data_IF_303835475590
#
_entry.id   IF_303835475590
#
_cell.length_a   1.000
_cell.length_b   1.000
_cell.length_c   1.000
_cell.angle_alpha   90.00
_cell.angle_beta   90.00
_cell.angle_gamma   90.00
#
_symmetry.space_group_name_H-M   'P 1'
#
loop_
_entity.id
_entity.type
_entity.pdbx_description
1 polymer ?
#
# COMPACT_ATOMS: atom_id res chain seq x y z
N UNK A 1 4.77 1.41 -14.25
CA UNK A 1 4.60 1.31 -12.59
C UNK A 1 3.83 0.04 -12.45
N UNK A 2 4.62 -1.48 -11.84
CA UNK A 2 4.01 -2.47 -11.47
C UNK A 2 3.60 -2.53 -9.94
N UNK A 3 2.26 -2.42 -9.54
CA UNK A 3 2.07 -2.24 -8.33
C UNK A 3 2.41 -4.09 -8.19
N UNK A 4 2.97 -3.96 -7.19
CA UNK A 4 3.30 -5.25 -6.37
C UNK A 4 2.43 -6.30 -6.02
N UNK A 5 1.10 -5.55 -6.19
CA UNK A 5 -0.25 -6.08 -5.96
C UNK A 5 -1.14 -6.43 -6.91
N UNK A 6 -1.13 -7.82 -7.10
CA UNK A 6 -1.90 -8.04 -8.59
C UNK A 6 -3.80 -7.63 -8.49
N UNK A 7 -3.96 -6.92 -9.68
CA UNK A 7 -4.97 -6.51 -9.68
C UNK A 7 -6.12 -7.20 -10.22
N UNK A 8 -5.86 -8.36 -10.23
CA UNK A 8 -7.22 -9.53 -10.56
C UNK A 8 -7.53 -9.99 -9.25
N UNK A 9 -6.80 -9.74 -8.35
CA UNK A 9 -7.17 -10.07 -6.98
C UNK A 9 -9.12 -9.33 -6.49
N UNK A 10 -9.89 -10.44 -6.38
CA UNK A 10 -10.89 -9.78 -5.64
C UNK A 10 -11.00 -8.55 -4.94
N UNK A 11 -10.19 -9.03 -4.22
CA UNK A 11 -10.39 -7.80 -2.38
C UNK A 11 -9.46 -6.61 -3.16
N UNK A 12 -8.94 -6.25 -4.63
CA UNK A 12 -7.81 -5.22 -5.09
C UNK A 12 -8.54 -4.24 -4.79
N UNK A 13 -10.06 -3.76 -4.91
CA UNK A 13 -11.08 -2.89 -4.52
C UNK A 13 -10.79 -2.24 -3.44
N UNK A 14 -11.29 -3.02 -2.22
CA UNK A 14 -11.51 -2.80 -1.26
C UNK A 14 -9.97 -2.82 -0.69
N UNK A 15 -8.71 -3.20 -0.83
CA UNK A 15 -7.36 -2.81 -0.37
C UNK A 15 -7.30 -1.15 -0.98
N UNK A 16 -7.55 -0.94 -2.01
CA UNK A 16 -7.35 0.12 -2.96
C UNK A 16 -8.28 1.31 -2.15
N UNK A 17 -9.38 1.13 -1.47
CA UNK A 17 -10.31 1.90 -0.76
C UNK A 17 -9.69 2.41 0.37
N UNK A 18 -9.26 0.97 1.01
CA UNK A 18 -8.86 1.23 2.30
C UNK A 18 -7.24 2.02 2.34
N UNK A 19 -6.59 1.88 1.14
CA UNK A 19 -5.21 2.63 1.06
C UNK A 19 -5.70 4.15 1.19
N UNK A 20 -6.68 4.18 0.08
CA UNK A 20 -7.02 5.41 -0.53
C UNK A 20 -7.80 6.57 0.68
N UNK A 21 -8.70 5.83 1.39
CA UNK A 21 -9.04 6.08 2.34
C UNK A 21 -8.21 6.71 3.60
N UNK A 22 -6.82 6.11 3.67
CA UNK A 22 -5.99 6.00 4.80
C UNK A 22 -4.87 7.40 4.25
N UNK A 23 -4.64 7.65 3.00
CA UNK A 23 -3.68 8.49 2.06
C UNK A 23 -4.64 10.00 2.83
N UNK A 24 -6.47 9.93 2.25
CA UNK A 24 -6.94 10.62 2.44
C UNK A 24 -7.30 11.65 3.92
N UNK A 25 -7.24 10.79 4.62
CA UNK A 25 -6.68 10.97 6.50
C UNK A 25 -5.56 11.53 6.46
N UNK A 26 -4.69 11.24 5.91
CA UNK A 26 -3.38 11.60 6.10
C UNK A 26 -2.32 10.81 6.93
N UNK A 27 -2.72 9.34 6.94
CA UNK A 27 -2.22 8.11 7.81
C UNK A 27 -1.07 7.41 6.89
N UNK A 28 -0.20 7.20 7.64
CA UNK A 28 0.89 6.47 6.99
C UNK A 28 0.79 5.03 6.84
N UNK A 29 -0.71 4.05 7.51
CA UNK A 29 -0.46 3.10 7.21
C UNK A 29 -2.49 2.76 7.14
N UNK A 30 -2.76 1.35 6.65
CA UNK A 30 -4.15 1.20 6.75
C UNK A 30 -4.18 -0.30 6.80
N UNK A 31 -5.45 -0.83 7.68
CA UNK A 31 -5.04 -2.25 7.75
C UNK A 31 -5.52 -3.24 6.67
N UNK A 32 -4.96 -4.00 5.73
CA UNK A 32 -5.25 -4.92 4.92
C UNK A 32 -6.50 -6.01 5.20
N UNK A 33 -7.82 -5.25 4.60
CA UNK A 33 -8.76 -5.81 4.92
C UNK A 33 -8.69 -7.82 4.33
N UNK A 34 -7.60 -8.39 3.75
CA UNK A 34 -6.95 -9.52 3.25
C UNK A 34 -6.42 -10.11 4.37
N UNK A 35 -5.88 -9.73 4.95
CA UNK A 35 -4.66 -10.45 5.82
C UNK A 35 -4.43 -9.66 7.49
N UNK A 36 -5.06 -8.62 7.33
CA UNK A 36 -5.25 -7.98 9.17
C UNK A 36 -4.20 -7.40 9.32
N UNK A 37 -3.17 -7.50 8.50
CA UNK A 37 -2.13 -6.95 8.69
C UNK A 37 -2.04 -5.22 8.60
N UNK A 38 -1.40 -4.17 9.10
CA UNK A 38 -0.90 -2.94 8.91
C UNK A 38 0.13 -2.89 7.79
N UNK A 39 -0.49 -2.21 6.58
CA UNK A 39 0.10 -1.99 5.37
C UNK A 39 0.57 -0.33 4.99
N UNK A 40 1.85 -0.30 5.10
CA UNK A 40 2.05 1.35 4.86
C UNK A 40 1.35 1.98 3.55
N UNK A 41 0.97 3.10 3.51
CA UNK A 41 0.41 3.89 2.21
C UNK A 41 1.75 4.37 1.11
N UNK A 42 1.10 4.38 -0.08
CA UNK A 42 2.78 4.90 -0.79
C UNK A 42 2.83 6.40 -0.89
N UNK A 43 2.32 7.49 -0.14
CA UNK A 43 2.89 8.60 0.17
C UNK A 43 3.82 8.56 1.64
N UNK A 44 3.61 7.53 2.24
CA UNK A 44 4.46 7.18 3.34
C UNK A 44 5.66 6.64 2.84
N UNK A 45 5.87 5.80 2.16
CA UNK A 45 6.90 4.89 1.94
C UNK A 45 7.48 6.17 0.36
N UNK A 46 6.95 7.02 -0.02
CA UNK A 46 7.56 8.06 -1.00
C UNK A 46 8.21 8.76 -0.25
N UNK A 47 7.65 9.18 0.46
CA UNK A 47 8.16 10.05 1.43
C UNK A 47 9.76 9.74 2.45
N UNK A 48 9.67 8.71 2.50
CA UNK A 48 10.76 7.78 3.35
C UNK A 48 12.05 7.73 2.43
N UNK A 49 11.89 8.29 0.66
CA UNK A 49 12.68 8.06 0.20
C UNK A 49 13.62 7.09 -0.49
N UNK A 50 13.46 5.77 -0.20
CA UNK A 50 14.05 4.60 0.05
C UNK A 50 13.64 3.17 -0.09
N UNK A 51 13.81 2.32 -0.77
CA UNK A 51 12.73 0.95 -0.59
C UNK A 51 13.95 0.13 0.72
N UNK A 52 12.55 0.05 1.58
CA UNK A 52 12.99 -0.54 2.65
C UNK A 52 12.89 -2.35 2.73
N UNK A 53 12.76 -2.75 1.35
CA UNK A 53 12.93 -4.22 1.28
C UNK A 53 11.72 -4.93 2.25
N UNK A 54 11.13 -4.37 2.70
CA UNK A 54 9.34 -5.09 3.33
C UNK A 54 8.30 -5.28 2.39
N UNK A 55 8.79 -5.93 1.27
CA UNK A 55 8.08 -6.21 0.56
C UNK A 55 6.44 -5.34 -0.05
N UNK A 56 6.15 -3.95 0.49
CA UNK A 56 5.06 -3.28 0.83
C UNK A 56 4.37 -3.38 -0.67
N UNK A 57 3.35 -3.80 -0.24
CA UNK A 57 2.31 -3.73 -1.33
C UNK A 57 2.33 -2.53 -2.54
N UNK A 58 2.65 -1.45 -2.04
CA UNK A 58 2.37 -0.46 -3.11
C UNK A 58 3.90 0.65 -2.90
N UNK A 59 4.55 0.24 -2.38
CA UNK A 59 5.94 0.50 -2.99
C UNK A 59 5.94 0.97 -4.04
N UNK A 60 6.79 2.40 -3.94
CA UNK A 60 6.91 3.46 -5.04
C UNK A 60 8.35 2.65 -5.94
N UNK A 61 9.44 2.73 -5.41
CA UNK A 61 10.31 1.78 -5.56
C UNK A 61 10.73 0.55 -6.24
N UNK A 62 11.58 0.73 -7.79
CA UNK A 62 11.74 -0.68 -8.02
C UNK A 62 12.57 -1.60 -6.74
N UNK A 63 12.21 -2.65 -6.92
CA UNK A 63 12.65 -3.72 -5.71
C UNK A 63 14.10 -4.44 -6.03
#
# INVERSE_FOLDING_TARGET
MPTKFDQTDPMYKKIMAAHDAAVSAGLTEYKDPKTGFSVMTEPFLKAKGFCCKNNCRHCPYPA
#
